data_IF_574698856066
#
_entry.id   IF_574698856066
#
_cell.length_a   1.000
_cell.length_b   1.000
_cell.length_c   1.000
_cell.angle_alpha   90.00
_cell.angle_beta   90.00
_cell.angle_gamma   90.00
#
_symmetry.space_group_name_H-M   'P 1'
#
loop_
_entity.id
_entity.type
_entity.pdbx_description
1 polymer ?
#
# COMPACT_ATOMS: atom_id res chain seq x y z
N UNK A 1 -34.54 -28.60 -23.75
CA UNK A 1 -33.01 -27.41 -23.77
C UNK A 1 -33.46 -26.27 -23.36
N UNK A 2 -33.52 -26.13 -22.16
CA UNK A 2 -33.77 -25.12 -21.37
C UNK A 2 -32.77 -24.76 -19.82
N UNK A 3 -32.74 -26.01 -19.62
CA UNK A 3 -31.53 -26.16 -18.14
C UNK A 3 -30.15 -25.74 -18.35
N UNK A 4 -29.88 -25.80 -19.74
CA UNK A 4 -28.32 -25.72 -19.72
C UNK A 4 -27.67 -24.47 -19.88
N UNK A 5 -28.56 -23.34 -19.84
CA UNK A 5 -28.15 -22.07 -19.83
C UNK A 5 -28.12 -21.27 -18.80
N UNK A 6 -28.53 -22.21 -17.91
CA UNK A 6 -28.26 -21.51 -16.12
C UNK A 6 -27.02 -21.80 -15.50
N UNK A 7 -26.41 -22.73 -15.85
CA UNK A 7 -24.90 -23.37 -15.32
C UNK A 7 -23.92 -22.51 -15.91
N UNK A 8 -23.56 -21.80 -16.70
CA UNK A 8 -22.61 -21.31 -17.32
C UNK A 8 -22.99 -19.75 -17.04
N UNK A 9 -23.49 -19.37 -16.28
CA UNK A 9 -23.63 -17.82 -15.58
C UNK A 9 -22.97 -17.87 -14.03
N UNK A 10 -23.19 -19.05 -13.63
CA UNK A 10 -22.40 -19.17 -12.19
C UNK A 10 -20.23 -19.58 -12.04
N UNK A 11 -20.40 -18.93 -13.18
CA UNK A 11 -18.44 -19.00 -13.33
C UNK A 11 -18.11 -17.58 -13.56
N UNK A 12 -18.22 -16.28 -13.09
CA UNK A 12 -17.66 -14.87 -12.94
C UNK A 12 -18.10 -14.13 -11.71
N UNK A 13 -18.11 -14.88 -10.66
CA UNK A 13 -17.98 -14.07 -9.51
C UNK A 13 -16.30 -14.12 -9.21
N UNK A 14 -15.75 -12.57 -9.99
CA UNK A 14 -14.99 -12.02 -9.93
C UNK A 14 -14.60 -11.27 -8.50
N UNK A 15 -14.44 -12.21 -7.26
CA UNK A 15 -14.12 -11.74 -6.19
C UNK A 15 -13.08 -10.83 -5.85
N UNK A 16 -12.87 -9.37 -5.45
CA UNK A 16 -11.57 -9.18 -5.90
C UNK A 16 -10.84 -10.09 -4.37
N UNK A 17 -9.63 -10.45 -5.02
CA UNK A 17 -8.77 -10.86 -3.71
C UNK A 17 -8.06 -9.96 -3.39
N UNK A 18 -9.58 -9.73 -1.95
CA UNK A 18 -8.38 -8.48 -1.18
C UNK A 18 -6.93 -9.07 -0.59
N UNK A 19 -6.47 -8.33 -0.55
CA UNK A 19 -4.79 -8.37 0.20
C UNK A 19 -5.46 -8.72 1.42
N UNK A 20 -4.54 -9.99 2.08
CA UNK A 20 -4.57 -10.34 3.46
C UNK A 20 -4.15 -9.29 4.21
N UNK A 21 -5.14 -9.03 5.03
CA UNK A 21 -4.24 -8.04 6.70
C UNK A 21 -3.69 -8.91 7.46
N UNK A 22 -2.22 -9.07 7.94
CA UNK A 22 -1.61 -9.83 8.44
C UNK A 22 -1.87 -9.25 10.15
N UNK A 23 -2.29 -8.05 10.36
CA UNK A 23 -2.29 -7.45 11.38
C UNK A 23 -3.38 -8.08 12.99
N UNK A 24 -3.17 -8.79 13.82
CA UNK A 24 -4.38 -8.89 14.83
C UNK A 24 -4.80 -7.66 15.20
N UNK A 25 -6.54 -8.73 14.93
CA UNK A 25 -7.70 -7.35 16.04
C UNK A 25 -7.39 -6.18 15.69
N UNK A 26 -6.89 -5.75 14.23
CA UNK A 26 -7.07 -4.45 13.45
C UNK A 26 -8.33 -3.43 13.48
N UNK A 27 -9.46 -3.86 14.12
CA UNK A 27 -10.55 -2.81 14.09
C UNK A 27 -10.53 -2.53 15.63
N UNK A 28 -9.92 -3.39 16.65
CA UNK A 28 -10.37 -3.00 18.14
C UNK A 28 -10.92 -3.94 18.57
N UNK A 29 -11.76 -5.04 18.08
CA UNK A 29 -12.97 -5.14 18.39
C UNK A 29 -12.74 -6.15 19.79
N UNK A 30 -11.43 -6.66 20.12
CA UNK A 30 -11.39 -8.26 20.82
C UNK A 30 -10.30 -7.33 22.02
N UNK A 31 -10.64 -6.88 23.50
CA UNK A 31 -10.27 -6.60 24.34
C UNK A 31 -9.77 -7.61 25.42
N UNK A 32 -8.39 -7.58 25.92
CA UNK A 32 -8.45 -8.29 26.99
C UNK A 32 -8.70 -7.19 28.51
N UNK A 33 -9.86 -7.69 29.11
CA UNK A 33 -10.49 -6.32 30.13
C UNK A 33 -10.62 -7.49 31.45
N UNK A 34 -9.47 -8.72 31.10
CA UNK A 34 -9.86 -9.60 32.05
C UNK A 34 -8.76 -9.65 33.54
N UNK A 35 -8.35 -9.62 34.52
CA UNK A 35 -7.15 -9.56 35.38
C UNK A 35 -6.53 -8.01 35.17
N UNK A 36 -6.80 -7.08 35.70
CA UNK A 36 -6.49 -5.56 35.59
C UNK A 36 -5.62 -5.23 34.37
N UNK A 37 -5.40 -6.47 33.09
CA UNK A 37 -5.02 -5.27 32.36
C UNK A 37 -5.94 -4.80 31.43
N UNK A 38 -6.11 -3.75 30.96
CA UNK A 38 -6.99 -3.07 30.01
C UNK A 38 -6.78 -2.79 27.99
N UNK A 39 -6.24 -4.22 27.17
CA UNK A 39 -5.37 -3.59 26.26
C UNK A 39 -5.93 -4.51 24.96
N UNK A 40 -6.10 -3.43 23.98
CA UNK A 40 -6.57 -4.60 22.55
C UNK A 40 -5.33 -6.04 22.81
N UNK A 41 -6.45 -7.33 22.19
CA UNK A 41 -5.84 -8.56 21.91
C UNK A 41 -4.94 -8.23 20.68
N UNK A 42 -3.28 -8.87 21.32
CA UNK A 42 -2.34 -8.67 19.99
C UNK A 42 -1.31 -7.51 19.91
N UNK A 43 -1.85 -6.16 20.82
CA UNK A 43 -1.52 -4.81 20.88
C UNK A 43 -1.04 -4.45 22.36
N UNK A 44 0.19 -3.95 22.20
CA UNK A 44 1.09 -3.12 23.47
C UNK A 44 0.54 -2.00 23.50
N UNK A 45 0.16 -1.32 24.53
CA UNK A 45 -0.28 -0.05 24.83
C UNK A 45 0.21 0.53 26.22
N UNK A 46 0.08 1.94 26.29
CA UNK A 46 0.81 2.56 27.54
C UNK A 46 0.13 2.22 28.60
N UNK A 47 -1.31 1.97 28.65
CA UNK A 47 -2.14 1.84 29.80
C UNK A 47 -1.63 1.17 30.88
N UNK A 48 -0.58 -0.10 30.62
CA UNK A 48 -0.02 -0.56 32.33
C UNK A 48 1.36 0.63 32.71
N UNK A 49 1.55 1.14 31.86
CA UNK A 49 2.72 2.26 32.31
C UNK A 49 1.69 3.36 33.03
N UNK A 50 1.11 4.18 32.33
CA UNK A 50 0.23 5.69 32.84
C UNK A 50 -1.35 5.18 32.77
N UNK A 51 -1.89 4.91 33.52
CA UNK A 51 -3.51 4.27 33.54
C UNK A 51 -4.03 5.23 32.81
N UNK A 52 -5.30 5.27 32.00
CA UNK A 52 -5.76 5.91 30.88
C UNK A 52 -5.38 6.39 29.91
N UNK A 53 -4.34 6.13 29.82
CA UNK A 53 -3.61 6.85 28.33
C UNK A 53 -3.94 6.35 27.09
N UNK A 54 -4.21 4.90 27.28
CA UNK A 54 -4.98 3.88 26.24
C UNK A 54 -6.02 3.00 26.38
N UNK A 55 -6.84 3.83 26.26
CA UNK A 55 -8.35 2.77 26.45
C UNK A 55 -9.29 2.68 25.52
N UNK A 56 -10.35 1.90 25.50
CA UNK A 56 -11.14 1.46 25.04
C UNK A 56 -12.46 2.35 24.87
N UNK A 57 -12.42 2.47 23.52
CA UNK A 57 -13.62 4.05 23.69
C UNK A 57 -14.69 3.53 22.11
N UNK A 58 -15.92 3.84 22.69
CA UNK A 58 -17.16 3.71 21.10
C UNK A 58 -17.20 4.39 20.07
N UNK A 59 -16.25 6.02 20.62
CA UNK A 59 -15.91 6.54 18.84
C UNK A 59 -15.55 6.00 18.16
N UNK A 60 -16.19 4.67 17.75
CA UNK A 60 -15.12 4.18 16.87
C UNK A 60 -15.26 4.21 14.86
N UNK A 61 -14.74 4.20 14.09
CA UNK A 61 -14.94 4.48 12.96
C UNK A 61 -15.31 3.32 12.21
N UNK A 62 -15.42 1.88 12.19
CA UNK A 62 -16.10 0.96 11.68
C UNK A 62 -16.26 0.13 13.50
N UNK A 63 -17.22 -0.79 13.75
CA UNK A 63 -17.06 -1.61 14.85
C UNK A 63 -18.00 -1.28 15.48
N UNK A 64 -17.83 -1.01 16.99
CA UNK A 64 -18.12 -1.09 18.29
C UNK A 64 -17.02 -0.28 18.93
N UNK A 65 -15.60 -0.81 18.71
CA UNK A 65 -14.90 -0.10 19.74
C UNK A 65 -13.36 0.44 18.99
N UNK A 66 -12.73 1.34 19.32
CA UNK A 66 -11.57 1.96 18.82
C UNK A 66 -10.78 1.99 20.17
N UNK A 67 -9.59 2.21 19.93
CA UNK A 67 -8.56 3.22 20.75
C UNK A 67 -8.62 4.27 20.87
N UNK A 68 -8.44 4.71 22.19
CA UNK A 68 -8.39 6.01 22.77
C UNK A 68 -6.88 6.21 23.35
N UNK A 69 -6.37 7.11 22.74
CA UNK A 69 -5.07 7.51 23.36
C UNK A 69 -5.24 8.82 23.83
N UNK A 70 -5.36 9.10 24.96
CA UNK A 70 -4.69 10.52 25.78
C UNK A 70 -3.30 10.68 25.76
N UNK A 71 -2.64 11.16 25.57
CA UNK A 71 -1.19 11.85 25.77
C UNK A 71 -1.47 12.57 26.89
N UNK A 72 -1.40 12.73 28.30
CA UNK A 72 -1.33 13.22 29.59
C UNK A 72 0.11 13.98 29.32
N UNK A 73 0.60 14.25 30.61
CA UNK A 73 1.95 14.38 30.96
C UNK A 73 3.03 13.84 30.06
N UNK A 74 3.39 12.39 29.53
CA UNK A 74 3.67 11.82 28.64
C UNK A 74 3.07 11.39 27.25
N UNK A 75 3.63 10.99 26.55
CA UNK A 75 3.05 10.13 24.79
C UNK A 75 2.66 9.32 25.32
N UNK A 76 1.06 8.75 25.13
CA UNK A 76 0.71 7.47 24.81
C UNK A 76 0.79 6.84 23.57
N UNK A 77 0.23 5.47 23.89
CA UNK A 77 0.74 4.22 22.17
C UNK A 77 0.37 3.32 22.56
N UNK A 78 0.26 2.67 21.19
CA UNK A 78 -0.53 1.63 20.59
C UNK A 78 0.61 1.00 19.86
N UNK A 79 0.78 -0.27 19.91
CA UNK A 79 2.23 -0.51 19.03
C UNK A 79 1.55 -2.53 19.22
N UNK A 80 1.95 -3.11 17.61
CA UNK A 80 1.75 -4.52 17.17
C UNK A 80 3.23 -4.61 16.37
N UNK A 81 3.68 -6.01 16.49
CA UNK A 81 4.65 -7.05 15.80
C UNK A 81 4.05 -7.60 14.69
N UNK A 82 4.31 -7.70 13.17
CA UNK A 82 3.97 -8.74 12.72
C UNK A 82 5.39 -9.50 11.74
N UNK A 83 5.09 -10.43 11.34
CA UNK A 83 6.25 -11.20 10.65
C UNK A 83 5.77 -10.88 8.95
N UNK A 84 7.23 -10.47 8.59
CA UNK A 84 6.87 -9.90 7.31
C UNK A 84 8.39 -10.64 6.38
N UNK A 85 8.63 -10.80 5.26
CA UNK A 85 8.99 -11.11 4.12
C UNK A 85 10.35 -10.32 3.61
N UNK A 86 11.39 -10.19 3.73
CA UNK A 86 12.13 -9.47 2.76
C UNK A 86 11.74 -9.35 1.43
N UNK A 87 12.13 -7.87 0.86
CA UNK A 87 11.82 -7.25 -0.61
C UNK A 87 10.20 -7.59 -0.75
N UNK A 88 9.41 -7.80 0.04
CA UNK A 88 8.03 -7.60 -0.21
C UNK A 88 7.70 -6.27 -0.05
N UNK A 89 6.31 -5.89 -0.54
CA UNK A 89 5.61 -4.83 -0.98
C UNK A 89 4.51 -4.96 0.63
N UNK A 90 4.29 -3.72 1.46
CA UNK A 90 2.89 -4.08 1.85
C UNK A 90 2.12 -2.69 1.73
N UNK A 91 0.91 -2.59 2.24
CA UNK A 91 0.33 -1.26 1.75
C UNK A 91 -0.17 -1.46 3.44
N UNK A 92 -0.02 -0.45 3.96
CA UNK A 92 -0.28 0.16 5.04
C UNK A 92 -1.52 0.89 5.02
N UNK A 93 -2.34 1.07 5.91
CA UNK A 93 -3.73 2.03 6.36
C UNK A 93 -4.34 1.97 7.71
N UNK A 94 -4.38 3.25 8.47
CA UNK A 94 -4.57 3.28 9.40
C UNK A 94 -5.63 4.17 9.62
N UNK A 95 -6.76 4.31 10.49
CA UNK A 95 -7.70 5.21 10.67
C UNK A 95 -7.77 6.26 11.77
N UNK A 96 -7.66 7.40 11.85
CA UNK A 96 -7.40 8.21 13.19
C UNK A 96 -8.21 9.40 13.17
N UNK A 97 -9.02 9.84 14.27
CA UNK A 97 -9.69 10.72 14.50
C UNK A 97 -8.69 11.69 15.68
N UNK A 98 -8.74 12.92 15.50
CA UNK A 98 -7.48 13.46 16.15
C UNK A 98 -8.52 15.44 16.33
N UNK A 99 -8.73 15.08 17.41
CA UNK A 99 -9.70 16.76 18.41
C UNK A 99 -8.81 17.62 18.25
N UNK A 100 -7.62 17.40 18.64
CA UNK A 100 -6.24 18.76 18.99
C UNK A 100 -5.49 18.84 17.37
N UNK A 101 -5.20 20.07 17.90
CA UNK A 101 -4.69 20.79 16.33
C UNK A 101 -3.07 19.42 15.96
N UNK A 102 -2.52 18.59 16.51
CA UNK A 102 -1.88 17.49 16.06
C UNK A 102 -1.69 16.51 17.11
N UNK A 103 -2.17 15.20 16.47
CA UNK A 103 -2.25 13.90 17.09
C UNK A 103 -0.86 13.23 17.73
N UNK A 104 -0.30 13.13 16.99
CA UNK A 104 0.86 12.06 16.97
C UNK A 104 1.11 11.28 15.59
N UNK A 105 1.73 10.12 15.49
CA UNK A 105 1.90 9.99 13.97
C UNK A 105 1.85 8.55 13.93
N UNK A 106 1.47 7.48 13.11
CA UNK A 106 1.71 6.33 12.77
C UNK A 106 3.35 6.26 12.35
N UNK A 107 3.92 4.67 12.93
CA UNK A 107 5.12 4.74 12.91
C UNK A 107 5.13 3.22 12.53
N UNK A 108 5.86 3.00 11.32
CA UNK A 108 6.19 1.82 10.78
C UNK A 108 7.67 1.92 10.53
N UNK A 109 8.36 0.68 11.43
CA UNK A 109 10.06 0.16 12.00
C UNK A 109 9.72 -1.25 11.40
N UNK A 110 10.85 -1.15 10.66
CA UNK A 110 11.45 -2.77 10.19
C UNK A 110 12.67 -3.19 11.35
N UNK A 111 12.57 -4.28 11.64
CA UNK A 111 13.19 -4.67 12.30
C UNK A 111 13.71 -6.24 12.36
N UNK A 112 15.29 -6.31 12.32
CA UNK A 112 15.71 -7.99 12.40
C UNK A 112 15.39 -8.74 13.63
N UNK A 113 15.48 -10.39 13.81
CA UNK A 113 14.88 -11.20 14.30
C UNK A 113 15.20 -10.55 16.03
N UNK A 114 16.81 -10.22 16.54
CA UNK A 114 16.83 -9.44 17.29
C UNK A 114 15.97 -8.23 17.85
N UNK A 115 15.46 -7.78 17.04
CA UNK A 115 14.47 -6.27 17.26
C UNK A 115 15.27 -4.92 16.55
N UNK A 116 16.44 -5.32 15.94
CA UNK A 116 17.74 -4.38 15.66
C UNK A 116 16.73 -3.48 14.55
N UNK A 117 16.13 -2.23 14.59
CA UNK A 117 15.61 -1.62 13.46
C UNK A 117 16.65 -1.86 12.15
N UNK A 118 16.18 -1.63 11.14
CA UNK A 118 16.61 -1.20 9.55
C UNK A 118 16.18 -0.12 9.39
N UNK A 119 17.18 0.78 9.17
CA UNK A 119 16.66 1.88 8.73
C UNK A 119 16.10 3.28 9.53
N UNK A 120 15.53 4.04 9.02
CA UNK A 120 14.82 5.48 9.57
C UNK A 120 13.25 4.54 9.30
N UNK A 121 12.76 4.62 10.72
CA UNK A 121 10.91 4.36 10.67
C UNK A 121 10.32 5.82 9.38
N UNK A 122 9.32 4.60 8.88
CA UNK A 122 8.40 5.29 7.84
C UNK A 122 7.50 6.26 9.24
N UNK A 123 7.16 7.53 9.01
CA UNK A 123 6.39 8.06 9.72
C UNK A 123 5.05 9.00 8.77
N UNK A 124 3.86 8.59 9.62
CA UNK A 124 2.60 9.38 8.94
C UNK A 124 1.81 10.32 9.82
N UNK A 125 2.44 11.49 10.12
CA UNK A 125 2.00 12.69 10.68
C UNK A 125 0.49 13.17 11.09
N UNK A 126 -0.44 12.28 11.99
CA UNK A 126 -1.76 12.69 12.16
C UNK A 126 -2.12 13.91 12.97
N UNK A 127 -2.35 14.86 11.54
CA UNK A 127 -2.50 16.17 11.97
C UNK A 127 -4.42 16.16 12.09
N UNK A 128 -5.05 17.78 12.96
CA UNK A 128 -6.50 17.85 13.40
C UNK A 128 -7.43 16.93 11.78
N UNK A 129 -8.54 16.42 12.34
CA UNK A 129 -9.38 16.29 12.37
C UNK A 129 -10.82 16.38 13.11
N UNK A 130 -11.76 16.49 12.58
CA UNK A 130 -13.16 16.64 13.01
C UNK A 130 -13.39 14.94 13.05
N UNK A 131 -13.14 14.35 11.84
CA UNK A 131 -13.88 12.65 11.80
C UNK A 131 -12.16 12.17 11.47
N UNK A 132 -12.59 10.93 11.47
CA UNK A 132 -11.94 9.98 10.87
C UNK A 132 -11.50 10.13 9.98
N UNK A 133 -9.75 10.14 9.63
CA UNK A 133 -9.16 9.94 8.00
C UNK A 133 -8.32 9.08 8.05
N UNK A 134 -8.06 8.64 7.00
CA UNK A 134 -7.31 7.36 6.66
C UNK A 134 -6.00 7.94 6.52
N UNK A 135 -4.83 7.11 6.55
CA UNK A 135 -3.30 7.28 7.02
C UNK A 135 -2.89 5.72 5.98
N UNK A 136 -2.31 6.06 4.89
CA UNK A 136 -1.78 5.11 4.11
C UNK A 136 -0.50 5.30 3.49
N UNK A 137 0.14 4.07 3.65
CA UNK A 137 1.54 4.01 2.86
C UNK A 137 2.24 2.55 2.03
N UNK A 138 2.72 2.69 1.00
CA UNK A 138 3.45 1.58 0.76
C UNK A 138 4.38 1.41 1.17
N UNK A 139 5.06 0.34 1.95
CA UNK A 139 6.32 -0.28 2.49
C UNK A 139 6.86 -1.10 1.75
N UNK A 140 8.33 -1.04 2.18
CA UNK A 140 8.91 -2.28 1.13
C UNK A 140 9.84 -2.72 2.36
N UNK A 141 9.75 -4.42 2.81
CA UNK A 141 10.60 -4.91 3.59
C UNK A 141 11.96 -5.01 3.24
N UNK A 142 13.33 -4.49 4.17
CA UNK A 142 14.24 -4.38 3.18
C UNK A 142 14.50 -6.17 3.33
N UNK A 143 16.35 -6.22 2.72
CA UNK A 143 16.30 -7.56 2.58
C UNK A 143 16.47 -8.37 3.86
N UNK A 144 16.63 -8.00 4.72
CA UNK A 144 17.30 -8.73 5.99
C UNK A 144 15.55 -8.37 7.28
N UNK A 145 14.90 -7.89 6.91
CA UNK A 145 13.72 -7.70 7.81
C UNK A 145 13.20 -8.82 7.96
N UNK A 146 12.77 -8.96 9.47
CA UNK A 146 11.88 -10.27 9.73
C UNK A 146 10.11 -9.58 10.56
N UNK A 147 10.39 -8.57 10.58
CA UNK A 147 9.15 -8.09 11.40
C UNK A 147 9.46 -6.73 10.86
N UNK A 148 7.84 -6.23 10.79
CA UNK A 148 7.64 -4.63 10.65
C UNK A 148 6.53 -4.50 12.57
N UNK A 149 7.32 -3.40 13.05
CA UNK A 149 6.51 -2.78 14.42
C UNK A 149 5.36 -1.47 13.65
N UNK A 150 4.26 -1.88 14.07
CA UNK A 150 3.55 -0.92 13.54
C UNK A 150 2.39 -0.01 14.87
N UNK A 151 2.93 0.94 14.63
CA UNK A 151 2.60 1.67 16.32
C UNK A 151 1.62 3.58 15.33
N UNK A 152 1.41 3.51 16.42
CA UNK A 152 1.07 5.35 17.03
C UNK A 152 1.61 5.66 18.04
N UNK A 153 2.17 6.70 17.93
CA UNK A 153 2.43 7.68 19.05
C UNK A 153 1.44 9.02 18.91
N UNK A 154 1.18 9.30 20.61
CA UNK A 154 0.01 10.27 20.63
C UNK A 154 1.22 11.23 21.44
N UNK A 155 1.30 12.54 20.89
CA UNK A 155 2.23 13.65 21.67
C UNK A 155 1.32 13.53 23.06
N UNK A 156 2.33 14.52 24.20
CA UNK A 156 1.86 14.92 25.35
C UNK A 156 0.53 15.97 24.96
N UNK A 157 -0.37 16.04 25.75
CA UNK A 157 -1.56 16.47 25.90
C UNK A 157 -3.04 16.30 24.36
N UNK A 158 -2.11 15.35 23.65
CA UNK A 158 -3.18 15.31 22.70
C UNK A 158 -4.41 13.94 23.14
N UNK A 159 -5.08 13.94 22.00
CA UNK A 159 -6.17 12.81 21.94
C UNK A 159 -6.28 12.40 20.84
N UNK A 160 -6.04 10.90 20.69
CA UNK A 160 -6.29 10.47 19.85
C UNK A 160 -7.22 9.18 19.30
N UNK A 161 -7.93 9.42 18.32
CA UNK A 161 -9.21 7.95 18.14
C UNK A 161 -8.39 7.34 17.32
N UNK A 162 -8.25 5.81 17.08
CA UNK A 162 -7.57 5.21 16.35
C UNK A 162 -8.19 3.68 16.10
N UNK A 163 -8.64 3.40 14.89
CA UNK A 163 -9.24 2.18 14.67
C UNK A 163 -8.55 1.61 12.77
N UNK A 164 -9.08 0.94 12.63
CA UNK A 164 -8.91 -0.18 11.10
C UNK A 164 -7.66 0.24 10.80
N UNK A 165 -6.65 -0.07 11.73
CA UNK A 165 -4.97 -0.60 11.56
C UNK A 165 -4.92 -1.53 11.06
N UNK A 166 -4.72 -1.71 9.18
CA UNK A 166 -4.30 -2.94 8.61
C UNK A 166 -3.02 -2.68 7.68
N UNK A 167 -2.79 -3.74 7.64
CA UNK A 167 -1.37 -3.99 6.89
C UNK A 167 -1.56 -5.32 5.50
N UNK A 168 -1.39 -4.54 4.43
CA UNK A 168 -1.94 -5.98 3.76
C UNK A 168 -0.35 -6.41 2.81
N UNK A 169 -0.81 -7.62 2.61
CA UNK A 169 0.54 -8.67 2.24
C UNK A 169 0.17 -8.52 0.77
N UNK A 170 0.88 -8.14 -0.08
CA UNK A 170 0.59 -8.10 -1.42
C UNK A 170 1.00 -9.36 -2.16
N UNK A 171 1.67 -10.17 -2.06
CA UNK A 171 2.51 -11.41 -2.48
C UNK A 171 1.71 -12.20 -2.19
N UNK A 172 0.85 -12.06 -1.58
CA UNK A 172 -0.21 -13.55 -1.79
C UNK A 172 -1.57 -12.99 -2.59
N UNK A 173 -1.43 -11.56 -3.10
CA UNK A 173 -2.49 -10.75 -4.17
C UNK A 173 -1.34 -11.22 -5.87
N UNK A 174 -2.02 -12.02 -6.95
CA UNK A 174 -1.69 -12.38 -8.15
C UNK A 174 -1.86 -10.78 -8.46
N UNK A 175 -0.38 -10.41 -8.94
CA UNK A 175 -0.44 -9.17 -9.84
C UNK A 175 -1.20 -8.71 -10.55
N UNK A 176 -2.41 -7.75 -9.75
CA UNK A 176 -3.22 -6.95 -10.73
C UNK A 176 -2.17 -5.95 -11.59
N UNK A 177 -1.79 -6.48 -12.54
CA UNK A 177 -1.42 -5.59 -13.75
C UNK A 177 -2.58 -4.65 -13.83
N UNK A 178 -2.38 -3.14 -13.46
CA UNK A 178 -3.17 -2.50 -13.67
C UNK A 178 -3.74 -2.40 -15.41
N UNK A 179 -4.97 -3.14 -15.72
CA UNK A 179 -5.99 -3.10 -16.94
C UNK A 179 -5.90 -1.64 -17.04
N UNK A 180 -5.18 -0.77 -18.03
CA UNK A 180 -5.25 0.42 -18.07
C UNK A 180 -6.69 0.73 -18.91
N UNK A 181 -7.64 0.56 -18.28
CA UNK A 181 -9.14 0.67 -19.01
C UNK A 181 -8.69 1.97 -20.03
N UNK A 182 -8.34 0.96 -21.41
CA UNK A 182 -8.36 1.69 -22.88
C UNK A 182 -9.17 2.74 -23.10
N UNK A 183 -9.50 3.59 -22.80
CA UNK A 183 -10.61 4.66 -22.86
C UNK A 183 -9.76 5.92 -23.11
N UNK A 184 -8.44 5.63 -24.12
CA UNK A 184 -8.30 6.45 -24.91
C UNK A 184 -8.31 5.90 -26.62
N UNK A 185 -8.98 7.14 -27.27
CA UNK A 185 -8.55 6.82 -28.95
C UNK A 185 -7.38 5.88 -29.13
N UNK A 186 -7.84 5.06 -30.49
CA UNK A 186 -6.70 4.37 -31.14
C UNK A 186 -5.34 5.04 -31.10
N UNK A 187 -4.08 4.92 -30.60
CA UNK A 187 -3.06 5.74 -30.11
C UNK A 187 -2.35 4.20 -31.08
N UNK A 188 -1.64 5.15 -32.34
CA UNK A 188 -0.73 3.81 -33.40
C UNK A 188 0.10 3.23 -32.73
N UNK A 189 -0.18 1.90 -32.46
CA UNK A 189 1.09 1.09 -31.41
C UNK A 189 2.15 1.31 -32.29
N UNK A 190 3.06 1.79 -31.22
CA UNK A 190 4.20 1.31 -31.90
C UNK A 190 4.73 0.10 -32.62
N UNK A 191 5.24 -0.19 -32.97
CA UNK A 191 5.92 -1.04 -33.92
C UNK A 191 7.12 -1.61 -33.67
N UNK A 192 7.77 -2.18 -32.98
CA UNK A 192 8.95 -2.69 -32.77
C UNK A 192 9.42 -3.04 -34.13
N UNK A 193 10.68 -2.72 -34.37
CA UNK A 193 11.40 -2.82 -35.49
C UNK A 193 12.60 -3.27 -34.97
N UNK A 194 13.59 -4.72 -35.19
CA UNK A 194 14.65 -4.73 -35.07
C UNK A 194 15.02 -4.80 -36.70
N UNK A 195 16.19 -4.01 -36.94
CA UNK A 195 16.72 -3.73 -37.77
C UNK A 195 18.47 -4.76 -37.74
N UNK A 196 18.67 -6.00 -38.60
CA UNK A 196 19.62 -6.86 -37.91
C UNK A 196 20.36 -6.19 -39.32
N UNK A 197 22.05 -6.48 -38.72
CA UNK A 197 23.47 -6.15 -39.61
C UNK A 197 22.78 -7.01 -41.10
N UNK A 198 22.87 -5.67 -41.73
CA UNK A 198 23.27 -6.44 -43.58
C UNK A 198 22.26 -5.92 -44.21
N UNK A 199 20.59 -5.83 -43.82
CA UNK A 199 19.37 -5.29 -44.75
C UNK A 199 19.10 -3.60 -44.73
N UNK A 200 20.12 -3.35 -45.93
CA UNK A 200 19.75 -1.53 -46.31
C UNK A 200 18.41 -1.53 -46.62
N UNK A 201 17.92 -3.01 -47.31
CA UNK A 201 16.21 -3.03 -48.04
C UNK A 201 15.32 -3.88 -47.57
N UNK A 202 14.79 -3.44 -46.57
CA UNK A 202 13.12 -3.84 -46.17
C UNK A 202 12.71 -3.13 -45.62
N UNK A 203 12.92 -1.69 -45.12
CA UNK A 203 11.31 -1.02 -44.89
C UNK A 203 10.65 -0.79 -45.91
N UNK A 204 10.15 -1.63 -46.62
CA UNK A 204 8.98 -1.51 -47.36
C UNK A 204 8.66 -0.19 -46.89
N UNK A 205 8.33 0.88 -48.15
CA UNK A 205 8.51 2.35 -47.81
C UNK A 205 7.67 3.21 -46.71
N UNK A 206 7.93 3.62 -46.20
CA UNK A 206 7.01 3.62 -44.52
C UNK A 206 6.50 5.08 -45.28
N UNK A 207 5.35 4.17 -45.30
CA UNK A 207 4.11 5.64 -45.85
C UNK A 207 4.32 7.01 -45.43
N UNK A 208 3.89 8.06 -45.86
CA UNK A 208 5.08 9.49 -45.99
C UNK A 208 4.57 10.35 -44.59
N UNK A 209 3.87 9.17 -43.92
CA UNK A 209 3.45 9.84 -42.02
C UNK A 209 4.25 9.21 -41.20
N UNK A 210 5.29 7.88 -41.49
CA UNK A 210 6.09 7.64 -40.49
C UNK A 210 7.10 8.09 -39.36
N UNK A 211 7.05 7.93 -38.53
CA UNK A 211 8.66 8.77 -38.12
C UNK A 211 9.50 7.67 -37.31
N UNK A 212 10.88 7.52 -37.22
CA UNK A 212 11.42 6.88 -36.84
C UNK A 212 12.22 7.04 -35.26
N UNK A 213 12.13 6.46 -34.40
CA UNK A 213 12.90 6.27 -33.40
C UNK A 213 14.15 5.74 -32.76
N UNK A 214 15.13 6.25 -31.84
CA UNK A 214 16.04 5.40 -31.29
C UNK A 214 15.34 4.28 -30.10
N UNK A 215 16.19 4.29 -29.16
CA UNK A 215 15.45 3.57 -27.96
C UNK A 215 15.69 4.41 -26.38
N UNK A 216 16.28 5.62 -27.04
CA UNK A 216 16.60 6.62 -25.78
C UNK A 216 15.61 7.95 -26.56
N UNK A 217 14.61 7.54 -27.41
CA UNK A 217 13.66 8.17 -28.11
C UNK A 217 13.92 9.19 -28.79
N UNK A 218 15.13 9.67 -29.42
CA UNK A 218 15.35 10.59 -30.92
C UNK A 218 15.08 10.09 -31.98
N UNK A 219 14.68 10.53 -32.26
CA UNK A 219 14.38 10.29 -34.08
C UNK A 219 15.22 10.82 -34.47
N UNK A 220 15.21 9.97 -35.64
CA UNK A 220 16.17 8.88 -36.90
C UNK A 220 15.46 9.42 -37.90
N UNK A 221 16.99 9.42 -38.63
CA UNK A 221 16.44 9.23 -40.54
C UNK A 221 16.97 8.04 -41.23
N UNK A 222 15.61 7.30 -41.64
CA UNK A 222 15.77 6.64 -42.53
C UNK A 222 17.06 6.02 -43.34
N UNK A 223 17.34 7.17 -43.79
CA UNK A 223 18.71 7.10 -44.94
C UNK A 223 19.63 6.77 -44.21
N UNK A 224 20.27 6.31 -42.65
CA UNK A 224 21.22 6.53 -42.27
C UNK A 224 20.64 5.30 -40.58
N UNK A 225 20.54 4.39 -41.20
CA UNK A 225 19.99 3.66 -40.23
C UNK A 225 21.30 3.06 -39.80
N UNK A 226 21.65 2.97 -38.50
CA UNK A 226 23.11 1.97 -37.96
C UNK A 226 22.37 0.52 -37.38
N UNK A 227 23.10 -0.48 -37.86
CA UNK A 227 22.76 -2.00 -36.99
C UNK A 227 21.95 -1.22 -35.53
N UNK A 228 20.54 -1.60 -35.26
CA UNK A 228 20.03 -1.55 -33.60
C UNK A 228 18.52 -1.56 -33.67
N UNK A 229 17.96 -1.90 -32.27
CA UNK A 229 16.47 -1.13 -32.03
C UNK A 229 15.69 -0.23 -32.85
N UNK A 230 14.97 -0.21 -33.41
CA UNK A 230 13.82 1.25 -33.49
C UNK A 230 12.59 1.13 -33.71
N UNK A 231 12.01 2.29 -33.13
CA UNK A 231 10.77 1.98 -33.01
C UNK A 231 10.20 3.00 -34.25
N UNK A 232 9.09 2.63 -34.97
CA UNK A 232 8.11 3.77 -35.37
C UNK A 232 7.04 3.68 -35.13
N UNK A 233 6.24 5.28 -34.97
CA UNK A 233 5.40 5.82 -34.90
C UNK A 233 4.85 6.57 -36.15
N UNK A 234 3.57 6.03 -36.33
CA UNK A 234 2.71 5.98 -37.40
C UNK A 234 1.99 7.98 -36.73
N UNK A 235 2.27 8.91 -37.64
CA UNK A 235 1.89 10.46 -37.71
C UNK A 235 0.31 9.84 -37.64
N UNK A 236 -0.69 10.36 -37.10
CA UNK A 236 -1.73 10.63 -37.67
C UNK A 236 -2.48 11.21 -38.82
#
# INVERSE_FOLDING_TARGET
MRILRFVFLLFLAVTPVRALNILPNSSFEYWIDTLGVHMPLGWITSEPLYPGSAVKSTESHTGLYCVKLTGGDTAAFVSTITIVRPDYHYHFSGWAKVPSLIGGSFILQFTKLLGEPIGTPEMLPAFHSSDYREYDRWVTAPESAVFLSVSFAAIPTATVYLDDVTLEDTAIIGIEEYQTTKTSEPHPDPRKVIAPVGITRTLEPLNSGSILYDPLGRRVCPDRLRPGVYFILRKR
#
